data_IF_826898940835
#
_entry.id   IF_826898940835
#
_cell.length_a   1.000
_cell.length_b   1.000
_cell.length_c   1.000
_cell.angle_alpha   90.00
_cell.angle_beta   90.00
_cell.angle_gamma   90.00
#
_symmetry.space_group_name_H-M   'P 1'
#
loop_
_entity.id
_entity.type
_entity.pdbx_description
1 polymer ?
#
# COMPACT_ATOMS: atom_id res chain seq x y z
N UNK A 1 -22.32 12.58 -17.62
CA UNK A 1 -23.91 11.77 -17.30
C UNK A 1 -25.26 13.09 -17.46
N UNK A 2 -25.60 13.18 -18.56
CA UNK A 2 -26.59 14.26 -18.33
C UNK A 2 -28.22 13.60 -18.05
N UNK A 3 -28.47 14.25 -16.80
CA UNK A 3 -30.32 13.57 -16.75
C UNK A 3 -30.08 14.50 -16.61
N UNK A 4 -31.56 14.89 -18.06
CA UNK A 4 -33.25 15.37 -18.42
C UNK A 4 -33.96 15.50 -17.24
N UNK A 5 -34.30 15.57 -16.68
CA UNK A 5 -36.18 15.42 -16.23
C UNK A 5 -36.61 16.94 -15.87
N UNK A 6 -37.47 17.05 -16.75
CA UNK A 6 -38.85 16.61 -16.82
C UNK A 6 -40.07 17.83 -16.16
N UNK A 7 -40.46 19.01 -16.58
CA UNK A 7 -41.17 19.88 -17.12
C UNK A 7 -42.94 19.43 -17.01
N UNK A 8 -43.46 19.17 -15.35
CA UNK A 8 -44.98 18.76 -16.05
C UNK A 8 -45.32 19.28 -14.07
N UNK A 9 -46.26 20.06 -13.81
CA UNK A 9 -47.56 20.21 -14.72
C UNK A 9 -48.59 21.29 -14.51
N UNK A 10 -49.12 21.89 -15.48
CA UNK A 10 -50.04 23.10 -15.31
C UNK A 10 -51.75 22.27 -14.44
N UNK A 11 -52.10 23.64 -14.21
CA UNK A 11 -54.07 23.37 -14.11
C UNK A 11 -53.98 22.87 -12.53
N UNK A 12 -54.47 23.89 -11.54
CA UNK A 12 -55.65 23.93 -10.62
C UNK A 12 -55.69 25.65 -10.72
N UNK A 13 -57.01 26.54 -10.91
CA UNK A 13 -58.43 26.06 -11.00
C UNK A 13 -58.97 27.10 -10.14
N UNK A 14 -59.31 27.85 -10.63
CA UNK A 14 -60.64 28.85 -9.78
C UNK A 14 -60.42 29.54 -8.76
N UNK A 15 -60.02 30.93 -7.71
CA UNK A 15 -60.54 31.71 -7.72
C UNK A 15 -60.16 33.28 -7.73
N UNK A 16 -60.76 33.72 -8.42
CA UNK A 16 -60.42 35.09 -8.45
C UNK A 16 -61.16 35.89 -7.47
N UNK A 17 -59.94 36.60 -6.77
CA UNK A 17 -60.09 37.95 -6.07
C UNK A 17 -59.11 39.03 -5.86
N UNK A 18 -60.11 40.13 -7.13
CA UNK A 18 -58.77 41.31 -7.43
C UNK A 18 -59.19 41.98 -6.20
N UNK A 19 -57.90 42.47 -5.44
CA UNK A 19 -57.42 43.77 -5.08
C UNK A 19 -56.56 44.14 -5.09
N UNK A 20 -56.11 45.75 -5.88
CA UNK A 20 -54.80 46.09 -5.78
C UNK A 20 -54.01 46.17 -4.75
N UNK A 21 -53.22 46.03 -4.81
CA UNK A 21 -52.30 46.34 -3.43
C UNK A 21 -50.50 45.76 -3.74
N UNK A 22 -49.79 46.24 -4.49
CA UNK A 22 -48.49 46.67 -4.56
C UNK A 22 -47.72 45.66 -3.30
N UNK A 23 -46.23 45.58 -3.81
CA UNK A 23 -44.83 45.20 -3.03
C UNK A 23 -45.05 43.86 -2.26
N UNK A 24 -44.62 42.70 -2.33
CA UNK A 24 -43.61 41.93 -1.46
C UNK A 24 -43.47 40.72 -2.47
N UNK A 25 -42.68 40.95 -3.86
CA UNK A 25 -41.91 40.41 -4.58
C UNK A 25 -40.63 39.96 -4.14
N UNK A 26 -40.41 39.70 -2.77
CA UNK A 26 -39.48 39.43 -1.80
C UNK A 26 -38.73 37.86 -2.20
N UNK A 27 -37.60 38.33 -3.18
CA UNK A 27 -36.89 37.38 -3.64
C UNK A 27 -36.61 36.34 -2.19
N UNK A 28 -36.95 35.15 -1.60
CA UNK A 28 -36.39 34.27 -0.55
C UNK A 28 -34.98 34.22 -0.98
N UNK A 29 -34.05 34.64 -0.28
CA UNK A 29 -32.70 34.13 -0.39
C UNK A 29 -33.04 32.82 -0.19
N UNK A 30 -32.51 32.44 -0.87
CA UNK A 30 -32.11 30.64 -1.18
C UNK A 30 -30.95 30.62 -0.66
N UNK A 31 -30.93 30.36 0.63
CA UNK A 31 -29.94 29.47 1.16
C UNK A 31 -29.29 28.62 0.82
N UNK A 32 -28.82 28.23 -0.67
CA UNK A 32 -27.70 27.60 -0.80
C UNK A 32 -26.86 27.27 0.16
N UNK A 33 -27.42 27.14 1.11
CA UNK A 33 -25.78 25.81 2.15
C UNK A 33 -25.79 25.33 1.18
N UNK A 34 -24.67 25.04 0.36
CA UNK A 34 -23.57 24.31 -0.11
C UNK A 34 -22.75 24.49 1.59
N UNK A 35 -23.33 23.82 2.09
CA UNK A 35 -22.42 22.86 3.38
C UNK A 35 -20.96 22.06 2.54
N UNK A 36 -19.98 23.19 2.31
CA UNK A 36 -18.90 22.56 2.10
C UNK A 36 -18.66 22.65 3.88
N UNK A 37 -19.03 21.29 4.09
CA UNK A 37 -18.92 20.53 5.19
C UNK A 37 -17.07 20.66 5.12
N UNK A 38 -16.45 20.82 6.29
CA UNK A 38 -15.40 20.04 6.72
C UNK A 38 -15.59 18.60 7.05
N UNK A 39 -16.07 17.51 5.88
CA UNK A 39 -15.99 16.53 5.93
C UNK A 39 -14.93 15.76 5.60
N UNK A 40 -14.59 15.38 7.04
CA UNK A 40 -13.24 15.05 7.14
C UNK A 40 -12.99 13.63 5.92
N UNK A 41 -12.33 13.85 4.76
CA UNK A 41 -12.56 13.10 3.47
C UNK A 41 -11.28 11.83 4.20
N UNK A 42 -11.45 11.26 4.94
CA UNK A 42 -10.20 9.70 5.12
C UNK A 42 -9.96 9.16 3.83
N UNK A 43 -8.28 9.37 3.31
CA UNK A 43 -8.41 7.71 2.37
C UNK A 43 -7.78 7.18 3.18
N UNK A 44 -7.52 5.53 2.53
CA UNK A 44 -6.91 4.81 3.17
C UNK A 44 -5.83 4.36 2.38
N UNK A 45 -4.34 4.62 2.49
CA UNK A 45 -2.97 3.96 1.70
C UNK A 45 -2.74 2.63 1.96
N UNK A 46 -2.89 1.68 1.23
CA UNK A 46 -1.94 0.34 1.46
C UNK A 46 -0.79 0.69 0.70
N UNK A 47 0.53 0.36 1.07
CA UNK A 47 2.00 0.00 0.99
C UNK A 47 2.32 -1.40 0.88
N UNK A 48 2.59 -2.24 0.13
CA UNK A 48 3.39 -2.75 0.29
C UNK A 48 4.53 -3.25 -0.50
N UNK A 49 5.92 -3.52 0.07
CA UNK A 49 7.11 -3.54 -0.14
C UNK A 49 7.79 -5.28 0.11
N UNK A 50 8.19 -5.38 -0.96
CA UNK A 50 8.46 -6.58 -1.34
C UNK A 50 10.15 -6.61 -1.51
N UNK A 51 10.84 -7.21 -0.41
CA UNK A 51 12.27 -7.46 -0.66
C UNK A 51 12.49 -8.95 -0.91
N UNK A 52 13.33 -9.00 -1.90
CA UNK A 52 13.54 -10.28 -2.75
C UNK A 52 14.16 -10.92 -1.63
N UNK A 53 14.86 -12.32 -1.34
CA UNK A 53 15.98 -12.80 -1.04
C UNK A 53 17.41 -12.79 -1.49
N UNK A 54 18.29 -12.29 -0.92
CA UNK A 54 19.62 -11.92 -1.24
C UNK A 54 20.62 -13.08 -0.79
N UNK A 55 21.54 -13.76 -1.09
CA UNK A 55 22.84 -14.36 -0.47
C UNK A 55 24.04 -14.49 -0.97
N UNK A 56 25.07 -13.54 -0.72
CA UNK A 56 26.19 -13.73 -1.87
C UNK A 56 27.61 -14.29 -0.81
N UNK A 57 28.31 -14.69 -1.56
CA UNK A 57 29.49 -15.51 -0.58
C UNK A 57 30.93 -13.89 -1.23
N UNK A 58 31.43 -13.75 0.18
CA UNK A 58 32.05 -12.66 -0.17
C UNK A 58 33.54 -13.15 -0.13
N UNK A 59 34.05 -13.95 0.76
CA UNK A 59 35.20 -14.32 0.73
C UNK A 59 35.10 -16.00 1.19
N UNK A 60 36.00 -16.27 0.52
CA UNK A 60 36.67 -18.30 1.42
C UNK A 60 37.78 -18.50 1.79
N UNK A 61 37.85 -19.16 3.31
CA UNK A 61 38.69 -19.15 3.43
C UNK A 61 39.30 -20.14 3.83
N UNK A 62 40.07 -21.05 3.36
CA UNK A 62 40.04 -22.69 4.40
C UNK A 62 40.93 -22.64 5.58
N UNK A 63 39.90 -23.67 6.31
CA UNK A 63 40.58 -23.66 7.73
C UNK A 63 40.37 -25.51 8.15
N UNK A 64 41.08 -25.16 9.61
CA UNK A 64 41.26 -26.86 9.75
C UNK A 64 39.71 -27.22 9.99
N UNK A 65 39.57 -28.53 9.27
CA UNK A 65 38.29 -29.46 9.30
C UNK A 65 37.17 -28.44 8.33
N UNK A 66 37.85 -27.53 7.42
CA UNK A 66 36.62 -27.08 6.35
C UNK A 66 36.96 -25.79 5.95
N UNK A 67 35.88 -25.39 5.73
CA UNK A 67 36.08 -23.71 4.83
C UNK A 67 35.10 -22.67 5.63
N UNK A 68 35.71 -21.55 5.66
CA UNK A 68 35.08 -20.48 6.70
C UNK A 68 34.68 -19.48 5.17
N UNK A 69 33.42 -19.59 5.37
CA UNK A 69 32.86 -18.43 4.32
C UNK A 69 32.08 -17.26 4.90
N UNK A 70 32.84 -16.38 4.50
CA UNK A 70 32.24 -14.68 4.85
C UNK A 70 31.08 -14.47 4.05
N UNK A 71 29.81 -14.19 4.23
CA UNK A 71 28.80 -14.06 3.58
C UNK A 71 28.11 -12.87 3.60
N UNK A 72 27.71 -12.40 2.74
CA UNK A 72 25.98 -11.16 2.70
C UNK A 72 24.95 -11.69 2.52
N UNK A 73 24.14 -11.86 2.95
CA UNK A 73 22.26 -11.92 3.09
C UNK A 73 21.66 -11.19 3.82
N UNK A 74 20.58 -10.99 3.60
CA UNK A 74 19.05 -10.18 3.94
C UNK A 74 18.03 -11.15 4.70
N UNK A 75 18.76 -12.85 4.83
CA UNK A 75 17.67 -14.01 5.54
C UNK A 75 18.70 -14.36 6.73
N UNK A 76 17.54 -14.72 7.88
CA UNK A 76 17.96 -15.52 8.70
C UNK A 76 18.31 -16.63 8.77
N UNK A 77 18.29 -16.76 7.73
CA UNK A 77 19.02 -18.56 7.78
C UNK A 77 19.16 -19.29 5.89
N UNK A 78 20.01 -19.58 5.69
CA UNK A 78 20.20 -20.37 4.15
C UNK A 78 20.61 -22.12 4.32
N UNK A 79 20.42 -22.46 3.84
CA UNK A 79 20.93 -24.35 3.29
C UNK A 79 21.99 -24.57 2.52
N UNK A 80 22.62 -24.97 3.30
CA UNK A 80 24.26 -24.69 2.25
C UNK A 80 24.66 -26.16 2.38
N UNK A 81 24.66 -27.31 1.52
CA UNK A 81 25.11 -28.19 1.09
C UNK A 81 24.31 -29.38 2.25
N UNK A 82 23.25 -28.65 2.25
CA UNK A 82 22.02 -29.82 3.33
C UNK A 82 21.88 -29.17 4.44
N UNK A 83 22.35 -28.47 5.23
CA UNK A 83 22.66 -28.06 6.20
C UNK A 83 22.25 -26.29 6.74
N UNK A 84 21.14 -26.27 7.02
CA UNK A 84 20.52 -25.19 7.53
C UNK A 84 21.62 -24.01 8.30
N UNK A 85 22.01 -23.22 7.89
CA UNK A 85 22.88 -21.93 8.75
C UNK A 85 22.03 -20.91 8.98
N UNK A 86 21.65 -20.46 10.92
CA UNK A 86 21.52 -19.26 10.59
C UNK A 86 22.48 -18.43 11.37
N UNK A 87 21.98 -17.05 11.02
CA UNK A 87 22.81 -15.97 11.37
C UNK A 87 22.01 -15.08 12.38
N UNK A 88 23.20 -14.56 12.92
CA UNK A 88 22.26 -13.47 14.25
C UNK A 88 21.76 -12.13 13.81
N UNK A 89 22.21 -11.82 12.58
CA UNK A 89 21.93 -10.44 11.88
C UNK A 89 22.31 -10.71 10.01
N UNK A 90 20.93 -9.39 10.29
CA UNK A 90 20.76 -9.34 8.54
C UNK A 90 22.52 -8.47 8.20
N UNK A 91 23.07 -9.29 6.99
CA UNK A 91 23.84 -8.52 6.38
C UNK A 91 25.37 -9.30 6.29
N UNK A 92 26.71 -9.12 7.01
CA UNK A 92 27.70 -9.99 7.02
C UNK A 92 27.85 -10.91 8.41
N UNK A 93 28.33 -12.26 7.65
CA UNK A 93 28.30 -12.96 8.48
C UNK A 93 29.28 -13.94 8.33
N UNK A 94 29.67 -15.04 8.88
CA UNK A 94 30.95 -15.60 8.82
C UNK A 94 30.40 -17.01 9.17
N UNK A 95 30.07 -18.13 8.31
CA UNK A 95 29.84 -19.85 8.61
C UNK A 95 30.86 -20.26 8.20
N UNK A 96 30.85 -21.38 9.47
CA UNK A 96 31.95 -22.53 8.59
C UNK A 96 31.44 -23.85 7.85
N UNK A 97 31.67 -24.24 6.85
CA UNK A 97 31.12 -24.94 5.77
C UNK A 97 32.13 -25.96 5.36
N UNK A 98 31.75 -27.43 5.56
CA UNK A 98 32.85 -28.84 5.71
C UNK A 98 33.07 -28.96 4.07
N UNK A 99 32.65 -28.26 2.90
CA UNK A 99 32.77 -28.32 1.71
C UNK A 99 33.40 -27.24 0.71
N UNK A 100 34.15 -27.04 -0.35
CA UNK A 100 34.40 -26.55 -1.09
C UNK A 100 33.42 -25.23 -1.86
N UNK A 101 33.75 -24.37 -1.85
CA UNK A 101 32.39 -23.47 -2.94
C UNK A 101 31.90 -24.32 -4.06
N UNK A 102 32.79 -25.09 -4.83
CA UNK A 102 32.74 -25.61 -6.01
C UNK A 102 31.90 -26.91 -5.95
N UNK A 103 31.81 -27.47 -4.69
CA UNK A 103 30.86 -28.34 -4.43
C UNK A 103 29.90 -28.43 -3.40
N UNK A 104 29.66 -26.84 -3.52
CA UNK A 104 28.35 -26.51 -2.25
C UNK A 104 27.41 -26.18 -3.56
N UNK A 105 26.19 -26.79 -2.57
CA UNK A 105 24.97 -25.62 -3.68
C UNK A 105 24.63 -24.62 -1.90
N UNK A 106 23.83 -24.26 -2.32
CA UNK A 106 23.18 -22.62 -1.83
C UNK A 106 21.48 -22.80 -1.89
N UNK A 107 20.78 -23.36 -1.31
CA UNK A 107 19.02 -22.96 -1.15
C UNK A 107 18.90 -21.59 -0.29
N UNK A 108 18.80 -20.71 -1.28
CA UNK A 108 17.77 -19.22 -0.25
C UNK A 108 16.85 -20.06 0.55
N UNK A 109 16.41 -19.79 2.27
CA UNK A 109 15.54 -20.21 3.11
C UNK A 109 14.33 -19.47 2.60
N UNK A 110 12.85 -20.21 2.17
CA UNK A 110 11.62 -19.79 2.05
C UNK A 110 10.88 -18.65 3.02
#
# INVERSE_FOLDING_TARGET
MTGRWLQSGRCAGGAVIPLLGALMFVPAPCRAESAYGSGSASARLHITVVVPPVFRVLDVTPVDGGYEYRVWTNMKSAVIGGREYRFDRIGESTVRVPTAPADTWIVHGL
#
